data_IF_821262815140
#
_entry.id   IF_821262815140
#
_cell.length_a   1.000
_cell.length_b   1.000
_cell.length_c   1.000
_cell.angle_alpha   90.00
_cell.angle_beta   90.00
_cell.angle_gamma   90.00
#
_symmetry.space_group_name_H-M   'P 1'
#
loop_
_entity.id
_entity.type
_entity.pdbx_description
1 polymer ?
#
# COMPACT_ATOMS: atom_id res chain seq x y z
N UNK A 1 8.29 -18.74 4.76
CA UNK A 1 7.10 -18.64 3.60
C UNK A 1 5.52 -18.23 4.47
N UNK A 2 5.13 -17.03 4.05
CA UNK A 2 4.20 -15.99 4.99
C UNK A 2 2.91 -15.99 4.05
N UNK A 3 2.19 -17.23 4.11
CA UNK A 3 0.66 -16.91 3.12
C UNK A 3 -0.43 -16.30 3.61
N UNK A 4 -0.76 -14.86 3.36
CA UNK A 4 -2.23 -14.52 4.38
C UNK A 4 -3.14 -14.97 3.30
N UNK A 5 -3.88 -15.81 4.68
CA UNK A 5 -5.03 -16.64 3.65
C UNK A 5 -6.42 -15.98 3.54
N UNK A 6 -7.09 -16.09 2.59
CA UNK A 6 -8.40 -15.77 2.94
C UNK A 6 -9.39 -14.87 2.44
N UNK A 7 -10.02 -14.67 1.76
CA UNK A 7 -11.58 -13.86 1.71
C UNK A 7 -12.31 -15.45 1.77
N UNK A 8 -13.50 -15.01 2.87
CA UNK A 8 -14.42 -16.01 3.10
C UNK A 8 -14.74 -17.12 1.79
N UNK A 9 -14.35 -18.34 2.43
CA UNK A 9 -14.35 -19.38 1.39
C UNK A 9 -13.24 -19.90 1.24
N UNK A 10 -12.59 -21.01 0.61
CA UNK A 10 -11.31 -22.07 0.21
C UNK A 10 -10.88 -21.23 -1.22
N UNK A 11 -11.48 -19.67 -1.44
CA UNK A 11 -10.40 -18.61 -2.41
C UNK A 11 -9.44 -18.09 -2.24
N UNK A 12 -8.81 -18.49 -2.96
CA UNK A 12 -7.00 -17.71 -2.83
C UNK A 12 -7.32 -16.11 -3.02
N UNK A 13 -6.67 -15.07 -2.19
CA UNK A 13 -7.07 -13.43 -2.10
C UNK A 13 -7.05 -12.93 -3.50
N UNK A 14 -7.60 -11.75 -3.72
CA UNK A 14 -7.38 -10.75 -4.60
C UNK A 14 -7.48 -9.34 -3.86
N UNK A 15 -6.39 -9.17 -3.92
CA UNK A 15 -6.32 -7.76 -3.61
C UNK A 15 -7.37 -6.73 -4.62
N UNK A 16 -6.52 -6.62 -5.93
CA UNK A 16 -7.09 -5.95 -6.73
C UNK A 16 -8.95 -5.89 -6.70
N UNK A 17 -9.48 -7.01 -6.69
CA UNK A 17 -10.95 -6.79 -6.27
C UNK A 17 -11.42 -6.70 -5.54
N UNK A 18 -10.83 -6.50 -3.97
CA UNK A 18 -11.13 -6.05 -3.14
C UNK A 18 -11.16 -4.44 -3.20
N UNK A 19 -10.24 -3.77 -3.11
CA UNK A 19 -9.60 -2.72 -3.62
C UNK A 19 -10.46 -1.38 -4.40
N UNK A 20 -10.95 -2.44 -5.38
CA UNK A 20 -12.19 -2.25 -6.44
C UNK A 20 -13.27 -1.96 -5.66
N UNK A 21 -13.93 -3.07 -4.87
CA UNK A 21 -15.03 -3.32 -4.40
C UNK A 21 -15.11 -2.26 -3.24
N UNK A 22 -13.94 -2.01 -2.63
CA UNK A 22 -14.16 -1.42 -1.71
C UNK A 22 -14.21 0.22 -1.96
N UNK A 23 -13.81 0.71 -2.96
CA UNK A 23 -13.77 2.05 -4.11
C UNK A 23 -14.64 2.29 -4.31
N UNK A 24 -15.52 1.37 -4.96
CA UNK A 24 -17.10 1.46 -5.35
C UNK A 24 -17.93 1.68 -4.73
N UNK A 25 -18.25 0.97 -3.42
CA UNK A 25 -19.22 0.81 -2.10
C UNK A 25 -18.95 2.24 -1.21
N UNK A 26 -17.41 3.27 -0.99
CA UNK A 26 -17.03 4.48 -0.69
C UNK A 26 -17.99 4.92 -1.34
N UNK A 27 -17.84 5.33 -2.92
CA UNK A 27 -18.66 6.45 -3.30
C UNK A 27 -19.54 6.40 -3.38
N UNK A 28 -20.63 4.98 -2.98
CA UNK A 28 -22.12 5.51 -2.52
C UNK A 28 -22.28 6.10 -1.23
N UNK A 29 -21.23 6.18 -0.42
CA UNK A 29 -21.70 6.35 0.96
C UNK A 29 -20.92 8.08 1.43
N UNK A 30 -19.73 8.71 0.72
CA UNK A 30 -19.20 9.42 0.60
C UNK A 30 -18.59 10.10 -0.82
N UNK A 31 -18.84 11.42 -0.94
CA UNK A 31 -18.24 12.11 -1.87
C UNK A 31 -16.79 12.48 -1.29
N UNK A 32 -15.66 11.58 -1.95
CA UNK A 32 -14.55 11.92 -1.02
C UNK A 32 -13.91 12.04 -2.71
N UNK A 33 -12.91 12.63 -2.44
CA UNK A 33 -12.14 13.35 -3.47
C UNK A 33 -10.30 12.36 -4.00
N UNK A 34 -10.45 11.71 -2.52
CA UNK A 34 -8.91 11.22 -2.41
C UNK A 34 -9.54 9.39 -1.89
N UNK A 35 -8.64 8.42 -2.38
CA UNK A 35 -8.42 6.81 -2.34
C UNK A 35 -7.20 7.53 -1.61
N UNK A 36 -6.74 6.14 -0.20
CA UNK A 36 -5.45 5.96 -0.08
C UNK A 36 -5.86 4.33 0.18
N UNK A 37 -5.29 3.33 -0.62
CA UNK A 37 -5.00 1.97 -0.73
C UNK A 37 -3.75 1.76 -0.28
N UNK A 38 -3.98 0.91 1.47
CA UNK A 38 -3.24 0.50 2.41
C UNK A 38 -3.39 -0.59 2.92
N UNK A 39 -2.31 -1.56 2.94
CA UNK A 39 -1.87 -2.77 3.12
C UNK A 39 -1.90 -2.57 4.42
N UNK A 40 -2.62 -3.72 5.85
CA UNK A 40 -2.98 -3.44 6.73
C UNK A 40 -1.66 -3.30 7.54
N UNK A 41 -0.34 -4.40 7.30
CA UNK A 41 0.50 -4.82 7.85
C UNK A 41 1.55 -3.46 7.22
N UNK A 42 1.46 -2.17 7.26
CA UNK A 42 2.49 -1.30 6.88
C UNK A 42 1.73 0.00 7.91
N UNK A 43 2.93 0.31 8.78
CA UNK A 43 2.61 1.73 9.52
C UNK A 43 3.15 2.92 9.50
N UNK A 44 2.83 4.04 9.28
CA UNK A 44 3.93 5.28 9.06
C UNK A 44 4.68 5.12 9.93
N UNK A 45 6.03 5.62 10.19
CA UNK A 45 6.67 5.99 11.07
C UNK A 45 6.96 7.74 11.74
N UNK A 46 6.66 8.18 10.67
CA UNK A 46 6.20 9.44 11.27
C UNK A 46 5.12 10.38 10.27
N UNK A 47 4.57 10.69 11.36
CA UNK A 47 3.40 12.17 10.78
C UNK A 47 2.87 12.80 9.68
N UNK A 48 4.91 13.28 9.17
CA UNK A 48 5.14 13.85 8.03
C UNK A 48 4.72 13.46 6.78
N UNK A 49 4.24 12.00 6.61
CA UNK A 49 3.92 10.88 5.85
C UNK A 49 2.32 11.33 4.89
N UNK A 50 1.96 12.42 4.74
CA UNK A 50 0.62 13.03 4.73
C UNK A 50 -0.23 11.83 3.93
N UNK A 51 -1.14 11.16 4.60
CA UNK A 51 -2.94 10.49 4.05
C UNK A 51 -3.32 11.04 3.12
N UNK A 52 -2.65 12.39 2.21
CA UNK A 52 -3.64 13.21 1.54
C UNK A 52 -2.98 12.44 -0.03
N UNK A 53 -3.81 13.29 -1.16
CA UNK A 53 -4.01 13.09 -2.54
C UNK A 53 -2.97 14.57 -2.68
N UNK A 54 -1.93 14.38 -3.27
CA UNK A 54 -1.47 15.52 -4.06
C UNK A 54 -1.83 15.45 -5.47
N UNK A 55 -1.53 16.69 -6.86
CA UNK A 55 -2.12 16.44 -7.91
C UNK A 55 -1.96 15.02 -8.83
N UNK A 56 -1.10 14.49 -8.05
CA UNK A 56 -0.66 13.14 -8.74
C UNK A 56 -0.89 11.97 -7.81
N UNK A 57 -1.07 11.18 -8.40
CA UNK A 57 -0.77 9.74 -7.90
C UNK A 57 0.36 9.69 -6.74
N UNK A 58 0.88 9.04 -5.60
CA UNK A 58 1.85 9.18 -5.00
C UNK A 58 1.59 7.72 -4.22
N UNK A 59 3.00 6.85 -4.24
CA UNK A 59 3.54 6.07 -3.34
C UNK A 59 3.96 6.58 -2.20
N UNK A 60 3.34 6.33 -1.28
CA UNK A 60 3.81 6.57 0.35
C UNK A 60 4.91 5.43 0.97
N UNK A 61 4.44 4.15 0.95
CA UNK A 61 5.15 3.16 1.32
C UNK A 61 6.42 3.16 0.22
N UNK A 62 7.28 4.67 0.54
CA UNK A 62 9.07 4.24 -0.46
C UNK A 62 10.11 3.53 0.40
N UNK A 63 10.25 3.62 1.62
CA UNK A 63 11.10 3.21 2.78
C UNK A 63 10.40 2.67 3.80
N UNK A 64 10.45 0.84 2.99
CA UNK A 64 9.86 0.02 4.78
C UNK A 64 11.17 -0.58 5.36
N UNK A 65 10.60 -0.87 6.66
CA UNK A 65 11.89 -1.75 7.10
C UNK A 65 12.47 -3.00 7.00
N UNK A 66 11.76 -3.63 6.29
CA UNK A 66 11.57 -4.69 5.49
C UNK A 66 12.92 -4.45 4.65
N UNK A 67 12.50 -3.49 3.88
CA UNK A 67 13.50 -3.52 2.47
C UNK A 67 14.99 -2.84 2.85
N UNK A 68 14.64 -2.62 4.07
CA UNK A 68 16.05 -1.34 5.02
C UNK A 68 16.01 -0.08 4.33
N UNK A 69 14.80 0.13 4.88
CA UNK A 69 14.21 1.69 4.24
C UNK A 69 15.09 2.25 2.58
N UNK A 70 14.84 1.02 1.89
CA UNK A 70 15.32 1.05 0.16
C UNK A 70 14.23 1.19 -0.73
N UNK A 71 14.11 1.42 -1.54
CA UNK A 71 13.09 1.47 -2.45
C UNK A 71 13.52 0.28 -3.32
N UNK A 72 12.40 -1.20 -3.66
CA UNK A 72 13.16 -2.05 -4.43
C UNK A 72 13.27 -1.87 -6.00
N UNK A 73 12.70 -0.72 -6.53
CA UNK A 73 12.95 -0.74 -7.82
C UNK A 73 12.00 0.50 -7.91
N UNK A 74 11.99 1.73 -8.97
CA UNK A 74 11.44 2.60 -9.64
C UNK A 74 9.37 2.51 -9.83
N UNK A 75 9.46 1.64 -10.18
CA UNK A 75 7.79 1.59 -10.82
C UNK A 75 6.94 0.97 -9.61
N UNK A 76 7.71 0.50 -8.25
CA UNK A 76 6.71 0.20 -7.11
C UNK A 76 6.06 1.35 -6.77
N UNK A 77 4.74 0.61 -6.79
CA UNK A 77 3.56 1.33 -6.08
C UNK A 77 2.65 0.37 -5.10
N UNK A 78 2.96 -1.21 -4.42
CA UNK A 78 2.63 -1.54 -3.48
C UNK A 78 2.81 -1.00 -2.39
N UNK A 79 2.38 -1.78 -1.43
CA UNK A 79 2.03 -1.50 0.58
C UNK A 79 0.83 -0.34 0.38
N UNK A 80 1.31 0.96 0.40
CA UNK A 80 0.59 2.02 0.69
C UNK A 80 0.53 3.04 -0.27
N UNK A 81 -0.51 3.22 -1.45
CA UNK A 81 -0.54 4.15 -2.78
C UNK A 81 -1.91 5.24 -2.66
N UNK A 82 -1.78 6.59 -2.80
CA UNK A 82 -2.70 7.24 -3.09
C UNK A 82 -3.13 7.92 -4.55
N UNK A 83 -4.55 7.58 -4.51
CA UNK A 83 -4.63 8.52 -6.09
C UNK A 83 -6.14 9.20 -5.87
N UNK A 84 -5.96 10.33 -6.37
CA UNK A 84 -7.65 10.90 -6.81
C UNK A 84 -8.65 9.80 -7.32
N UNK A 85 -10.32 10.17 -6.53
CA UNK A 85 -10.83 9.85 -7.44
C UNK A 85 -10.62 9.41 -8.98
N UNK A 86 -10.72 10.74 -9.43
CA UNK A 86 -10.39 11.23 -10.92
C UNK A 86 -9.52 10.65 -11.74
N UNK A 87 -8.12 10.48 -11.41
CA UNK A 87 -6.61 9.03 -11.67
C UNK A 87 -7.23 7.75 -11.34
N UNK A 88 -8.31 7.55 -10.46
CA UNK A 88 -8.09 6.33 -10.48
C UNK A 88 -9.25 5.15 -11.35
N UNK A 89 -10.05 6.46 -11.53
CA UNK A 89 -11.23 6.16 -12.69
C UNK A 89 -10.65 6.28 -14.11
N UNK A 90 -9.55 6.88 -14.25
CA UNK A 90 -8.67 7.26 -15.65
C UNK A 90 -8.40 5.84 -15.44
N UNK A 91 -7.75 5.43 -14.88
CA UNK A 91 -6.76 3.71 -14.74
C UNK A 91 -7.34 2.55 -14.77
N UNK A 92 -9.05 2.99 -14.99
CA UNK A 92 -9.75 1.86 -14.66
C UNK A 92 -9.29 0.91 -13.28
N UNK A 93 -8.92 1.54 -12.35
CA UNK A 93 -9.11 0.70 -11.30
C UNK A 93 -8.09 -0.57 -11.08
N UNK A 94 -7.87 -1.29 -10.44
CA UNK A 94 -6.92 -2.04 -10.18
C UNK A 94 -7.50 -3.28 -11.01
N UNK A 95 -6.42 -4.61 -11.48
CA UNK A 95 -7.14 -5.50 -12.65
C UNK A 95 -7.76 -6.48 -11.50
N UNK A 96 -8.80 -6.96 -12.01
CA UNK A 96 -9.57 -8.37 -11.29
C UNK A 96 -9.25 -9.54 -11.21
N UNK A 97 -7.75 -9.71 -12.24
CA UNK A 97 -7.51 -11.02 -12.74
C UNK A 97 -6.22 -11.40 -11.86
N UNK A 98 -5.20 -10.70 -11.13
CA UNK A 98 -4.20 -11.26 -10.04
C UNK A 98 -5.41 -12.11 -8.86
N UNK A 99 -5.07 -13.16 -9.07
CA UNK A 99 -5.12 -13.75 -7.86
C UNK A 99 -4.35 -14.77 -7.35
N UNK A 100 -4.05 -14.56 -5.81
CA UNK A 100 -2.84 -14.54 -4.76
C UNK A 100 -1.52 -13.41 -5.20
N UNK A 101 -0.86 -13.84 -4.18
CA UNK A 101 0.63 -12.61 -4.56
C UNK A 101 1.26 -12.25 -5.50
N UNK A 102 0.98 -11.00 -6.13
CA UNK A 102 1.93 -11.07 -6.97
C UNK A 102 1.36 -10.08 -8.44
N UNK A 103 2.34 -9.15 -8.63
CA UNK A 103 2.12 -8.41 -10.33
C UNK A 103 0.74 -7.04 -10.39
N UNK A 104 -0.20 -7.50 -8.98
CA UNK A 104 -1.12 -6.31 -8.87
C UNK A 104 -0.81 -5.34 -9.01
N UNK A 105 0.05 -4.83 -8.46
CA UNK A 105 0.65 -3.51 -8.16
C UNK A 105 1.54 -2.93 -8.85
N UNK A 106 2.20 -4.22 -9.92
CA UNK A 106 3.23 -3.85 -11.10
C UNK A 106 1.99 -3.23 -12.49
N UNK A 107 1.03 -4.18 -12.38
CA UNK A 107 -0.15 -3.56 -13.10
C UNK A 107 -0.63 -2.17 -13.26
N UNK A 108 -0.93 -1.80 -11.92
CA UNK A 108 -1.27 -0.69 -11.88
C UNK A 108 -0.53 0.74 -11.54
N UNK A 109 0.96 0.22 -11.66
CA UNK A 109 1.87 1.40 -11.54
C UNK A 109 1.94 1.19 -13.65
N UNK A 110 1.94 0.33 -14.60
CA UNK A 110 2.15 0.31 -15.91
C UNK A 110 0.77 1.15 -16.21
N UNK A 111 -0.26 0.87 -15.58
CA UNK A 111 -1.30 1.68 -15.80
C UNK A 111 -1.62 3.34 -15.86
N UNK A 112 -1.05 3.60 -14.81
CA UNK A 112 -0.58 5.28 -13.92
C UNK A 112 0.43 5.79 -15.01
N UNK A 113 1.09 4.65 -15.56
CA UNK A 113 2.15 5.43 -16.31
C UNK A 113 1.73 5.55 -17.87
N UNK A 114 0.96 4.80 -18.32
CA UNK A 114 0.33 4.62 -19.88
C UNK A 114 -0.62 5.67 -20.11
N UNK A 115 -1.60 6.07 -18.99
CA UNK A 115 -3.07 6.43 -19.42
C UNK A 115 -2.42 8.20 -19.06
N UNK A 116 -1.54 8.81 -19.08
CA UNK A 116 -1.36 10.27 -19.30
C UNK A 116 -1.67 10.70 -17.83
N UNK A 117 -1.58 10.15 -16.40
CA UNK A 117 -1.53 9.94 -15.24
C UNK A 117 -0.17 10.50 -15.33
N UNK A 118 0.40 11.93 -14.92
CA UNK A 118 1.59 12.27 -14.86
C UNK A 118 2.63 11.58 -14.30
N UNK A 119 3.98 11.26 -15.03
CA UNK A 119 4.73 10.53 -14.83
C UNK A 119 5.85 11.10 -13.57
N UNK A 120 5.25 12.12 -12.48
CA UNK A 120 5.58 12.70 -11.12
C UNK A 120 4.92 11.85 -10.50
N UNK A 121 3.87 11.01 -10.52
CA UNK A 121 3.24 9.82 -10.04
C UNK A 121 4.09 8.92 -9.20
N UNK A 122 5.30 8.30 -9.98
CA UNK A 122 6.42 7.57 -9.85
C UNK A 122 7.40 8.04 -8.86
N UNK A 123 7.76 9.44 -9.05
CA UNK A 123 8.79 9.97 -8.85
C UNK A 123 9.01 10.86 -6.94
N UNK A 124 8.72 10.10 -5.82
CA UNK A 124 8.73 10.08 -4.66
C UNK A 124 10.27 11.37 -4.90
N UNK A 125 10.38 12.30 -4.44
CA UNK A 125 11.22 13.58 -3.65
C UNK A 125 12.31 12.48 -3.21
N UNK A 126 13.58 13.01 -3.39
CA UNK A 126 15.03 12.89 -2.27
C UNK A 126 14.66 11.92 -1.09
N UNK A 127 15.26 10.22 -1.80
CA UNK A 127 15.48 9.12 -0.67
C UNK A 127 16.09 9.73 0.70
N UNK A 128 16.82 10.64 0.70
CA UNK A 128 17.53 10.93 1.82
C UNK A 128 17.06 11.87 2.58
N UNK A 129 15.63 11.43 2.60
CA UNK A 129 14.62 12.37 3.70
C UNK A 129 14.66 11.60 4.90
N UNK A 130 15.40 11.35 5.98
CA UNK A 130 15.28 10.41 7.30
C UNK A 130 14.19 10.98 7.89
N UNK A 131 13.59 9.99 8.31
CA UNK A 131 11.90 9.79 9.06
C UNK A 131 10.89 9.47 8.24
N UNK A 132 10.57 9.25 7.06
CA UNK A 132 9.53 8.83 6.49
C UNK A 132 9.57 7.65 5.41
N UNK A 133 9.98 6.37 6.85
CA UNK A 133 9.65 5.41 6.51
C UNK A 133 8.55 4.44 6.91
N UNK A 134 8.36 3.22 6.84
CA UNK A 134 6.90 2.39 7.09
C UNK A 134 7.56 0.98 8.09
N UNK A 135 7.22 0.85 9.35
CA UNK A 135 7.23 -0.34 9.85
C UNK A 135 6.29 -1.44 9.15
N UNK A 136 6.75 -2.33 8.89
CA UNK A 136 5.92 -3.82 8.63
C UNK A 136 5.98 -4.43 10.12
N UNK A 137 4.29 -4.53 10.37
CA UNK A 137 3.70 -5.70 11.18
C UNK A 137 4.84 -7.11 11.61
N UNK A 138 5.32 -7.55 10.72
CA UNK A 138 6.14 -8.78 10.68
C UNK A 138 7.64 -8.62 11.31
N UNK A 139 7.92 -6.99 11.05
CA UNK A 139 9.31 -6.68 11.44
C UNK A 139 8.96 -6.19 13.19
N UNK A 140 7.89 -5.72 13.25
CA UNK A 140 7.32 -5.33 14.72
C UNK A 140 6.80 -6.44 15.32
N UNK A 141 6.24 -7.62 15.06
CA UNK A 141 5.76 -8.89 15.79
C UNK A 141 6.89 -9.54 16.48
N UNK A 142 7.94 -9.87 15.45
CA UNK A 142 9.10 -10.30 15.51
C UNK A 142 10.23 -9.47 16.77
N UNK A 143 9.89 -8.27 16.77
CA UNK A 143 11.26 -7.53 17.50
C UNK A 143 10.36 -7.73 19.35
N UNK A 144 8.43 -8.04 19.37
CA UNK A 144 7.66 -7.85 20.29
C UNK A 144 8.18 -9.34 20.92
N UNK A 145 8.19 -10.45 20.37
CA UNK A 145 8.28 -11.92 20.46
C UNK A 145 9.68 -12.15 21.06
N UNK A 146 10.68 -11.11 20.81
CA UNK A 146 12.22 -11.31 21.48
C UNK A 146 12.36 -10.29 22.46
N UNK A 147 11.45 -9.46 22.98
CA UNK A 147 11.69 -9.08 24.52
C UNK A 147 10.96 -10.05 25.53
N UNK A 148 12.00 -10.34 26.57
CA UNK A 148 12.37 -11.17 27.28
C UNK A 148 10.97 -11.07 28.66
N UNK A 149 10.33 -9.82 28.83
CA UNK A 149 9.81 -8.97 29.66
C UNK A 149 8.56 -9.13 29.95
N UNK A 150 7.30 -10.14 29.20
CA UNK A 150 6.09 -9.88 29.51
C UNK A 150 5.85 -11.45 29.77
N UNK A 151 6.96 -12.58 29.87
CA UNK A 151 6.12 -13.80 30.45
C UNK A 151 6.34 -13.69 31.91
N UNK A 152 6.65 -12.72 32.88
CA UNK A 152 6.51 -13.03 34.37
C UNK A 152 5.48 -11.73 34.76
N UNK A 153 4.19 -11.67 34.13
CA UNK A 153 3.03 -11.37 34.89
C UNK A 153 1.68 -12.62 34.72
N UNK A 154 1.91 -13.43 34.99
CA UNK A 154 0.79 -14.97 35.26
C UNK A 154 1.41 -15.64 36.19
N UNK A 155 1.12 -15.83 37.03
CA UNK A 155 1.30 -16.38 38.65
C UNK A 155 1.93 -17.88 38.33
#
# INVERSE_FOLDING_TARGET
MHTCKRHNGNKIFNKGRIMNAAFKEALKIFDFQCAVFHDVDLIPEDDRNMYTCPQQPRHLSVAIDEMNYKLGYDLLVGGVLNMRVEHYKTVNGYSNMYVGWGAEDDDMAYRIVNQQVNKQALWCGNTNSPGRGFLSLTRIMSKISLIPALTRLSH
#
